data_IF_293085802201
#
_entry.id   IF_293085802201
#
_cell.length_a   1.000
_cell.length_b   1.000
_cell.length_c   1.000
_cell.angle_alpha   90.00
_cell.angle_beta   90.00
_cell.angle_gamma   90.00
#
_symmetry.space_group_name_H-M   'P 1'
#
loop_
_entity.id
_entity.type
_entity.pdbx_description
1 polymer ?
#
# COMPACT_ATOMS: atom_id res chain seq x y z
N UNK A 1 -10.88 -38.01 -9.47
CA UNK A 1 -10.65 -37.31 -9.86
C UNK A 1 -9.17 -36.82 -9.94
N UNK A 2 -8.66 -36.04 -10.80
CA UNK A 2 -7.05 -35.72 -11.15
C UNK A 2 -6.78 -34.22 -10.56
N UNK A 3 -5.57 -34.47 -9.43
CA UNK A 3 -4.99 -33.17 -9.14
C UNK A 3 -3.43 -32.61 -9.79
N UNK A 4 -3.51 -31.56 -10.06
CA UNK A 4 -2.43 -31.05 -10.94
C UNK A 4 -1.52 -29.81 -10.44
N UNK A 5 -0.54 -29.98 -10.51
CA UNK A 5 0.22 -28.25 -10.23
C UNK A 5 0.79 -27.89 -11.23
N UNK A 6 0.54 -27.31 -12.32
CA UNK A 6 1.35 -26.65 -13.34
C UNK A 6 2.03 -28.05 -14.37
N UNK A 7 1.46 -28.71 -14.30
CA UNK A 7 2.13 -30.18 -14.89
C UNK A 7 1.08 -30.28 -16.46
N UNK A 8 0.27 -30.10 -16.12
CA UNK A 8 -0.92 -30.42 -17.08
C UNK A 8 -1.46 -29.56 -17.66
N UNK A 9 -0.62 -28.17 -18.00
CA UNK A 9 -1.43 -27.27 -18.61
C UNK A 9 -0.81 -27.05 -20.07
N UNK A 10 -0.13 -28.32 -20.65
CA UNK A 10 -0.11 -28.70 -22.14
C UNK A 10 -0.24 -29.71 -22.27
N UNK A 11 -1.22 -30.42 -23.30
CA UNK A 11 -0.59 -31.62 -23.34
C UNK A 11 -1.98 -32.94 -22.63
N UNK A 12 -2.47 -32.37 -21.76
CA UNK A 12 -3.55 -33.30 -21.51
C UNK A 12 -4.64 -33.03 -22.00
N UNK A 13 -5.12 -34.26 -22.70
CA UNK A 13 -7.01 -34.07 -23.86
C UNK A 13 -7.67 -35.28 -22.74
N UNK A 14 -8.79 -34.69 -22.17
CA UNK A 14 -9.39 -35.61 -21.52
C UNK A 14 -11.02 -34.73 -21.58
N UNK A 15 -11.72 -35.36 -22.88
CA UNK A 15 -12.86 -34.02 -23.32
C UNK A 15 -13.98 -34.65 -22.87
N UNK A 16 -14.25 -35.69 -21.92
CA UNK A 16 -15.25 -35.93 -20.52
C UNK A 16 -15.09 -35.54 -19.18
N UNK A 17 -14.19 -34.30 -19.01
CA UNK A 17 -14.45 -33.70 -18.04
C UNK A 17 -15.32 -33.01 -18.14
N UNK A 18 -16.08 -32.65 -16.98
CA UNK A 18 -17.44 -32.36 -16.50
C UNK A 18 -17.04 -31.15 -15.33
N UNK A 19 -16.31 -31.38 -14.83
CA UNK A 19 -15.82 -30.58 -13.78
C UNK A 19 -14.15 -30.29 -13.47
N UNK A 20 -14.36 -28.89 -13.40
CA UNK A 20 -12.89 -27.90 -12.94
C UNK A 20 -12.93 -27.43 -11.61
N UNK A 21 -11.71 -27.60 -11.04
CA UNK A 21 -11.57 -27.28 -9.59
C UNK A 21 -10.49 -26.22 -9.90
N UNK A 22 -10.71 -24.62 -9.46
CA UNK A 22 -9.86 -24.08 -9.61
C UNK A 22 -9.21 -23.44 -7.59
N UNK A 23 -7.89 -24.01 -6.93
CA UNK A 23 -7.38 -23.64 -5.74
C UNK A 23 -6.09 -23.15 -5.71
N UNK A 24 -5.93 -22.19 -7.56
CA UNK A 24 -5.14 -21.42 -7.72
C UNK A 24 -5.73 -20.19 -7.99
N UNK A 25 -5.24 -18.88 -7.16
CA UNK A 25 -5.31 -17.48 -8.00
C UNK A 25 -4.41 -16.79 -8.78
N UNK A 26 -4.69 -16.75 -10.39
CA UNK A 26 -3.96 -15.67 -10.98
C UNK A 26 -3.97 -14.12 -11.01
N UNK A 27 -3.56 -14.05 -12.10
CA UNK A 27 -3.72 -12.32 -12.36
C UNK A 27 -3.49 -12.31 -14.07
N UNK A 28 -3.47 -13.44 -14.63
CA UNK A 28 -3.55 -13.71 -16.23
C UNK A 28 -5.08 -14.48 -16.79
N UNK A 29 -5.35 -13.55 -17.07
CA UNK A 29 -6.97 -13.83 -17.30
C UNK A 29 -6.57 -14.89 -18.73
N UNK A 30 -5.73 -15.19 -19.47
CA UNK A 30 -5.58 -16.16 -20.25
C UNK A 30 -4.62 -17.69 -19.47
N UNK A 31 -4.30 -17.64 -18.22
CA UNK A 31 -4.26 -18.93 -17.71
C UNK A 31 -5.71 -19.17 -17.27
N UNK A 32 -5.92 -18.09 -16.47
CA UNK A 32 -7.53 -18.35 -16.19
C UNK A 32 -8.66 -19.41 -17.21
N UNK A 33 -8.32 -18.70 -18.68
CA UNK A 33 -9.39 -18.93 -19.63
C UNK A 33 -8.69 -20.82 -19.85
N UNK A 34 -7.26 -20.63 -19.53
CA UNK A 34 -6.53 -21.70 -20.21
C UNK A 34 -7.16 -23.15 -18.93
N UNK A 35 -6.78 -22.93 -17.94
CA UNK A 35 -7.66 -23.63 -16.80
C UNK A 35 -9.03 -24.15 -17.02
N UNK A 36 -9.96 -23.13 -17.12
CA UNK A 36 -11.50 -23.47 -17.12
C UNK A 36 -11.63 -24.41 -18.88
N UNK A 37 -10.82 -24.00 -19.68
CA UNK A 37 -11.31 -24.79 -21.01
C UNK A 37 -11.02 -25.81 -21.05
N UNK A 38 -10.35 -26.44 -19.98
CA UNK A 38 -10.64 -27.70 -20.05
C UNK A 38 -11.74 -28.87 -19.91
N UNK A 39 -12.64 -27.93 -19.64
CA UNK A 39 -14.06 -28.86 -19.47
C UNK A 39 -14.46 -27.91 -20.25
N UNK A 40 -14.41 -27.23 -21.16
CA UNK A 40 -15.45 -26.73 -22.64
C UNK A 40 -14.90 -27.74 -24.03
N UNK A 41 -14.71 -28.92 -23.93
CA UNK A 41 -14.49 -30.30 -25.03
C UNK A 41 -15.53 -30.72 -24.72
N UNK A 42 -16.56 -30.94 -26.10
CA UNK A 42 -17.48 -31.76 -26.49
C UNK A 42 -17.47 -32.79 -26.07
N UNK A 43 -18.12 -33.66 -25.90
CA UNK A 43 -18.21 -35.16 -25.30
C UNK A 43 -19.81 -35.82 -25.27
N UNK A 44 -20.16 -36.92 -25.68
CA UNK A 44 -21.40 -37.34 -25.81
C UNK A 44 -22.31 -37.46 -24.13
N UNK A 45 -22.83 -37.08 -23.89
CA UNK A 45 -23.44 -37.14 -22.41
C UNK A 45 -23.25 -36.06 -21.36
N UNK A 46 -22.27 -35.21 -22.34
CA UNK A 46 -22.40 -33.62 -21.00
C UNK A 46 -22.76 -32.80 -21.67
N UNK A 47 -24.00 -32.44 -20.55
CA UNK A 47 -24.70 -31.16 -21.18
C UNK A 47 -23.84 -29.89 -20.36
N UNK A 48 -23.05 -30.05 -20.09
CA UNK A 48 -22.66 -28.67 -18.54
C UNK A 48 -21.17 -28.72 -18.36
N UNK A 49 -20.11 -28.05 -17.59
CA UNK A 49 -19.23 -28.04 -17.18
C UNK A 49 -19.14 -27.26 -16.03
N UNK A 50 -18.93 -28.13 -14.39
CA UNK A 50 -18.91 -27.46 -13.41
C UNK A 50 -17.49 -26.48 -12.98
N UNK A 51 -17.74 -24.97 -12.82
CA UNK A 51 -16.12 -24.92 -11.98
C UNK A 51 -16.66 -24.29 -11.01
N UNK A 52 -15.59 -25.07 -9.96
CA UNK A 52 -15.33 -24.41 -8.83
C UNK A 52 -14.56 -23.34 -8.71
N UNK A 53 -14.16 -22.36 -8.28
CA UNK A 53 -13.55 -21.55 -7.62
C UNK A 53 -13.12 -20.84 -6.65
N UNK A 54 -12.29 -21.33 -5.93
CA UNK A 54 -11.43 -20.93 -4.23
C UNK A 54 -10.47 -19.73 -4.61
N UNK A 55 -9.98 -19.69 -6.26
CA UNK A 55 -9.19 -18.43 -6.10
C UNK A 55 -9.13 -17.14 -6.48
N UNK A 56 -10.50 -16.78 -6.60
CA UNK A 56 -11.58 -15.46 -6.66
C UNK A 56 -11.10 -14.99 -8.30
N UNK A 57 -10.74 -16.07 -9.52
CA UNK A 57 -10.23 -15.56 -10.58
C UNK A 57 -11.70 -15.48 -12.00
N UNK A 58 -12.84 -15.60 -11.34
CA UNK A 58 -14.13 -15.82 -11.98
C UNK A 58 -14.59 -14.02 -11.45
N UNK A 59 -14.04 -13.77 -10.11
CA UNK A 59 -14.89 -12.67 -9.62
C UNK A 59 -13.32 -11.09 -10.66
N UNK A 60 -12.34 -11.69 -10.56
CA UNK A 60 -11.47 -10.86 -11.14
C UNK A 60 -11.44 -10.59 -12.10
N UNK A 61 -11.47 -11.41 -12.74
CA UNK A 61 -11.36 -11.36 -14.38
C UNK A 61 -12.75 -11.21 -15.07
N UNK A 62 -13.84 -11.63 -14.45
CA UNK A 62 -15.07 -12.11 -15.34
C UNK A 62 -15.72 -13.01 -15.23
N UNK A 63 -16.71 -13.56 -16.18
CA UNK A 63 -16.96 -14.88 -16.16
C UNK A 63 -16.35 -15.06 -17.31
N UNK A 64 -16.38 -16.37 -17.80
CA UNK A 64 -15.20 -17.20 -18.63
C UNK A 64 -15.51 -17.03 -19.92
N UNK A 65 -16.59 -16.42 -20.23
CA UNK A 65 -17.60 -16.22 -21.39
C UNK A 65 -17.36 -14.71 -21.80
N UNK A 66 -17.13 -14.52 -20.84
CA UNK A 66 -16.83 -12.78 -20.95
C UNK A 66 -15.64 -11.97 -20.64
N UNK A 67 -14.70 -12.75 -20.85
CA UNK A 67 -13.52 -12.31 -20.28
C UNK A 67 -13.02 -11.12 -21.23
N UNK A 68 -12.26 -10.12 -21.06
CA UNK A 68 -11.93 -9.16 -21.86
C UNK A 68 -10.23 -9.01 -22.00
N UNK A 69 -9.68 -9.53 -22.58
CA UNK A 69 -8.05 -9.51 -22.92
C UNK A 69 -7.22 -8.16 -23.62
N UNK A 70 -7.78 -7.03 -22.15
CA UNK A 70 -7.19 -5.77 -22.79
C UNK A 70 -5.26 -5.77 -22.36
N UNK A 71 -4.95 -4.88 -23.29
CA UNK A 71 -3.45 -4.54 -23.31
C UNK A 71 -3.46 -3.75 -22.05
N UNK A 72 -2.10 -4.00 -21.41
CA UNK A 72 -1.98 -3.94 -20.10
C UNK A 72 -2.21 -2.17 -19.94
N UNK A 73 -3.36 -1.27 -19.87
CA UNK A 73 -3.37 -0.28 -19.59
C UNK A 73 -3.49 -0.25 -18.01
N UNK A 74 -2.54 0.53 -17.42
CA UNK A 74 -2.17 1.40 -15.76
C UNK A 74 -3.67 2.00 -15.37
N UNK A 75 -4.39 1.61 -14.36
CA UNK A 75 -4.75 2.20 -13.25
C UNK A 75 -6.24 2.24 -13.58
N UNK A 76 -7.06 1.36 -13.66
CA UNK A 76 -8.15 1.12 -13.41
C UNK A 76 -8.81 0.85 -12.08
N UNK A 77 -8.94 1.91 -11.16
CA UNK A 77 -9.62 1.71 -10.05
C UNK A 77 -11.56 0.97 -10.17
N UNK A 78 -11.69 0.28 -11.47
CA UNK A 78 -12.86 -0.11 -11.52
C UNK A 78 -13.83 -1.27 -10.69
N UNK A 79 -14.73 -1.07 -10.65
CA UNK A 79 -15.58 -2.08 -9.96
C UNK A 79 -15.21 -3.74 -10.50
N UNK A 80 -15.07 -4.93 -9.90
CA UNK A 80 -14.97 -6.03 -10.73
C UNK A 80 -15.46 -6.03 -11.66
N UNK A 81 -15.29 -6.32 -12.51
CA UNK A 81 -15.91 -6.94 -13.70
C UNK A 81 -17.28 -7.65 -13.82
N UNK A 82 -17.16 -8.63 -12.54
CA UNK A 82 -18.32 -9.45 -12.12
C UNK A 82 -18.68 -9.61 -10.87
N UNK A 83 -19.88 -10.20 -10.60
CA UNK A 83 -20.48 -9.90 -9.38
C UNK A 83 -21.68 -11.16 -8.82
N UNK A 84 -21.56 -11.07 -8.21
CA UNK A 84 -22.79 -12.40 -7.50
C UNK A 84 -23.69 -12.73 -7.31
N UNK A 85 -24.68 -13.09 -7.69
CA UNK A 85 -26.03 -12.98 -7.38
C UNK A 85 -26.69 -13.47 -5.80
N UNK A 86 -27.09 -12.52 -5.80
CA UNK A 86 -27.79 -13.46 -3.99
C UNK A 86 -28.53 -14.28 -3.80
N UNK A 87 -29.32 -14.32 -4.55
CA UNK A 87 -30.47 -15.71 -4.81
C UNK A 87 -29.99 -16.75 -5.17
N UNK A 88 -28.88 -16.64 -6.18
CA UNK A 88 -28.90 -18.22 -6.62
C UNK A 88 -27.21 -18.55 -6.35
N UNK A 89 -26.60 -17.40 -5.97
CA UNK A 89 -24.59 -17.51 -6.21
C UNK A 89 -23.95 -17.39 -7.74
N UNK A 90 -24.60 -17.30 -8.46
CA UNK A 90 -24.16 -17.29 -9.69
C UNK A 90 -23.10 -16.51 -9.67
N UNK A 91 -22.27 -16.42 -10.58
CA UNK A 91 -21.33 -15.30 -10.54
C UNK A 91 -21.20 -14.80 -12.31
N UNK A 92 -21.67 -13.88 -12.30
CA UNK A 92 -21.90 -13.24 -13.29
C UNK A 92 -21.64 -11.64 -13.48
N UNK A 93 -21.88 -11.30 -15.02
CA UNK A 93 -21.15 -9.97 -14.86
C UNK A 93 -21.65 -8.52 -14.52
N UNK A 94 -20.76 -7.91 -13.72
CA UNK A 94 -21.49 -6.51 -13.21
C UNK A 94 -22.39 -5.73 -13.57
N UNK A 95 -22.75 -5.66 -15.13
CA UNK A 95 -23.50 -4.56 -15.48
C UNK A 95 -24.65 -5.42 -15.69
N UNK A 96 -25.13 -6.64 -15.37
CA UNK A 96 -26.83 -7.36 -15.33
C UNK A 96 -27.51 -6.66 -14.65
N UNK A 97 -28.40 -5.57 -14.83
CA UNK A 97 -29.79 -5.54 -14.51
C UNK A 97 -30.62 -6.37 -14.05
N UNK A 98 -30.31 -7.74 -14.27
CA UNK A 98 -31.58 -8.85 -14.03
C UNK A 98 -30.82 -10.49 -14.27
N UNK A 99 -30.26 -11.38 -12.91
CA UNK A 99 -29.49 -12.03 -13.34
C UNK A 99 -29.95 -13.43 -14.33
N UNK A 100 -29.16 -13.40 -15.31
CA UNK A 100 -29.14 -15.01 -16.26
C UNK A 100 -29.94 -15.99 -15.97
N UNK A 101 -29.07 -16.45 -14.56
CA UNK A 101 -29.38 -17.96 -13.86
C UNK A 101 -31.42 -17.86 -13.26
N UNK A 102 -31.65 -17.14 -12.81
CA UNK A 102 -32.66 -16.99 -12.12
C UNK A 102 -33.80 -16.05 -12.10
N UNK A 103 -33.34 -15.17 -12.89
CA UNK A 103 -34.05 -14.05 -13.25
C UNK A 103 -34.25 -12.85 -12.10
N UNK A 104 -33.33 -13.12 -10.67
CA UNK A 104 -33.30 -11.97 -9.88
C UNK A 104 -32.64 -10.61 -10.36
N UNK A 105 -34.14 -9.24 -9.87
CA UNK A 105 -33.34 -8.26 -10.16
C UNK A 105 -32.59 -7.54 -9.34
N UNK A 106 -31.91 -6.77 -10.23
CA UNK A 106 -30.47 -6.21 -9.23
C UNK A 106 -31.13 -4.70 -8.69
N UNK A 107 -31.32 -4.22 -7.93
CA UNK A 107 -31.45 -2.79 -7.50
C UNK A 107 -30.76 -2.28 -8.79
N UNK A 108 -31.41 -0.96 -8.87
CA UNK A 108 -30.49 -0.46 -10.05
C UNK A 108 -29.28 0.80 -9.42
N UNK A 109 -28.40 0.94 -10.52
CA UNK A 109 -26.91 1.38 -9.78
C UNK A 109 -27.47 2.70 -9.20
N UNK A 110 -26.97 3.07 -7.75
CA UNK A 110 -27.00 4.17 -7.16
C UNK A 110 -26.01 4.87 -7.87
N UNK A 111 -25.97 6.19 -8.86
CA UNK A 111 -24.72 6.80 -9.56
C UNK A 111 -24.46 8.10 -8.60
N UNK A 112 -23.92 7.41 -7.52
CA UNK A 112 -23.39 8.17 -6.27
C UNK A 112 -22.30 9.10 -7.19
N UNK A 113 -22.57 10.55 -7.79
CA UNK A 113 -21.42 11.30 -7.89
C UNK A 113 -20.37 11.09 -6.51
N UNK A 114 -19.30 10.96 -6.49
CA UNK A 114 -18.17 10.59 -6.07
C UNK A 114 -18.26 11.91 -5.23
N UNK A 115 -18.82 12.24 -3.92
CA UNK A 115 -18.00 13.35 -2.80
C UNK A 115 -16.66 12.62 -2.45
N UNK A 116 -15.85 13.92 -2.65
CA UNK A 116 -14.13 13.94 -3.05
C UNK A 116 -13.60 13.10 -1.51
N UNK A 117 -14.47 12.11 -0.79
CA UNK A 117 -14.37 11.29 0.42
C UNK A 117 -14.06 9.95 0.03
N UNK A 118 -13.62 9.08 -0.04
CA UNK A 118 -13.44 7.34 0.17
C UNK A 118 -14.10 7.30 1.49
N UNK A 119 -15.21 6.47 1.54
CA UNK A 119 -15.36 5.93 2.55
C UNK A 119 -14.88 4.83 3.26
N UNK A 120 -14.71 4.50 4.65
CA UNK A 120 -13.60 2.98 5.29
C UNK A 120 -14.17 1.62 5.43
N UNK A 121 -15.41 1.73 4.27
CA UNK A 121 -15.42 -0.05 4.06
C UNK A 121 -14.21 -0.65 3.72
N UNK A 122 -14.01 -1.93 4.19
CA UNK A 122 -13.14 -2.39 3.20
C UNK A 122 -13.54 -3.42 2.31
N UNK A 123 -12.78 -3.14 1.35
CA UNK A 123 -12.91 -4.24 0.14
C UNK A 123 -11.61 -5.17 -0.08
N UNK A 124 -11.81 -6.46 0.06
CA UNK A 124 -11.19 -7.40 0.09
C UNK A 124 -9.83 -7.19 -0.54
N UNK A 125 -8.86 -6.93 -0.72
CA UNK A 125 -7.29 -7.26 -1.20
C UNK A 125 -6.17 -6.44 -0.15
N UNK A 126 -6.00 -7.33 0.54
CA UNK A 126 -5.16 -7.08 1.71
C UNK A 126 -5.25 -5.84 2.68
N UNK A 127 -5.45 -6.75 3.83
CA UNK A 127 -5.84 -5.55 5.04
C UNK A 127 -5.23 -4.34 4.88
N UNK A 128 -5.47 -3.23 4.62
CA UNK A 128 -4.33 -2.11 5.12
C UNK A 128 -4.78 -1.49 6.58
N UNK A 129 -4.20 -1.92 7.34
CA UNK A 129 -4.54 -1.08 9.12
C UNK A 129 -4.08 -0.01 9.07
N UNK A 130 -4.38 1.17 9.40
CA UNK A 130 -3.87 2.70 9.78
C UNK A 130 -3.88 2.99 10.84
N UNK A 131 -3.02 3.04 11.64
CA UNK A 131 -3.23 3.11 12.75
C UNK A 131 -2.15 4.50 13.38
N UNK A 132 -3.02 5.11 14.24
CA UNK A 132 -2.22 6.74 14.36
C UNK A 132 -1.64 6.43 15.52
N UNK A 133 -0.47 7.03 15.95
CA UNK A 133 0.15 7.08 16.97
C UNK A 133 0.57 8.56 17.41
N UNK A 134 0.54 8.28 19.23
CA UNK A 134 1.50 9.85 19.80
C UNK A 134 2.92 9.58 19.59
N UNK A 135 3.64 10.55 19.28
CA UNK A 135 5.01 10.60 19.32
C UNK A 135 5.35 11.53 20.56
N UNK A 136 6.64 10.12 21.50
CA UNK A 136 6.44 11.14 22.54
C UNK A 136 7.98 11.74 22.74
N UNK A 137 8.82 10.90 21.96
CA UNK A 137 10.56 11.24 21.57
C UNK A 137 10.83 11.16 20.08
N UNK A 138 11.88 11.79 19.51
CA UNK A 138 12.20 11.57 18.08
C UNK A 138 13.93 11.70 18.14
N UNK A 139 14.24 10.60 17.56
CA UNK A 139 16.07 10.25 17.44
C UNK A 139 16.31 10.17 15.82
N UNK A 140 17.70 11.05 15.41
CA UNK A 140 17.65 11.05 14.31
C UNK A 140 19.20 10.20 14.18
N UNK A 141 19.60 9.77 13.57
CA UNK A 141 20.63 9.16 13.08
C UNK A 141 21.35 9.07 11.74
N UNK A 142 22.71 9.00 11.59
CA UNK A 142 23.09 8.96 9.91
C UNK A 142 23.07 7.11 10.33
N UNK A 143 22.55 6.56 8.84
CA UNK A 143 22.15 5.23 8.56
C UNK A 143 22.85 5.20 7.59
N UNK A 144 23.91 3.89 7.33
CA UNK A 144 24.03 3.45 5.98
C UNK A 144 23.44 1.56 6.37
N UNK A 145 23.09 1.31 4.53
CA UNK A 145 22.62 0.00 4.41
C UNK A 145 23.88 -0.80 4.77
N UNK A 146 23.19 -2.29 5.22
CA UNK A 146 23.89 -3.68 5.98
C UNK A 146 24.59 -4.08 4.46
N UNK A 147 26.16 -3.97 4.37
CA UNK A 147 26.70 -4.70 3.17
C UNK A 147 27.05 -3.50 1.76
N UNK A 148 26.55 -2.33 1.97
CA UNK A 148 26.54 -1.53 1.09
C UNK A 148 28.29 -1.21 0.54
N UNK A 149 28.33 -0.71 -0.47
CA UNK A 149 30.02 -0.35 -0.66
C UNK A 149 30.57 0.86 -0.14
N UNK A 150 31.55 1.04 0.42
CA UNK A 150 31.89 2.50 1.22
C UNK A 150 31.40 3.93 0.30
N UNK A 151 31.16 4.00 -0.73
CA UNK A 151 30.34 4.91 -1.56
C UNK A 151 29.23 5.14 -2.15
N UNK A 152 28.44 4.35 -0.98
CA UNK A 152 26.66 4.35 -1.18
C UNK A 152 26.30 5.27 -0.42
N UNK A 153 25.33 6.29 -1.37
CA UNK A 153 24.56 7.10 -0.34
C UNK A 153 23.74 6.89 0.84
N UNK A 154 24.28 7.69 2.19
CA UNK A 154 23.91 7.70 2.77
C UNK A 154 22.61 7.93 3.58
N UNK A 155 21.18 8.11 4.28
CA UNK A 155 20.04 8.15 4.36
C UNK A 155 20.17 8.43 5.87
N UNK A 156 19.72 9.60 6.24
CA UNK A 156 18.74 9.80 7.66
C UNK A 156 17.91 8.68 8.02
N UNK A 157 17.99 8.16 9.11
CA UNK A 157 17.04 7.39 10.03
C UNK A 157 17.04 8.37 11.20
N UNK A 158 15.64 8.28 11.05
CA UNK A 158 14.12 9.07 12.16
C UNK A 158 13.34 7.79 12.61
N UNK A 159 13.78 7.93 13.93
CA UNK A 159 12.95 7.06 15.05
C UNK A 159 12.07 7.71 15.80
N UNK A 160 11.00 7.25 15.46
CA UNK A 160 9.52 8.05 15.96
C UNK A 160 9.70 6.77 17.42
N UNK A 161 9.64 7.13 18.81
CA UNK A 161 9.09 6.46 20.05
C UNK A 161 7.51 6.46 19.89
N UNK A 162 6.85 5.61 19.79
CA UNK A 162 5.26 5.52 19.96
C UNK A 162 4.43 4.67 21.01
N UNK A 163 5.25 4.30 22.03
CA UNK A 163 5.01 3.59 23.32
C UNK A 163 6.52 2.96 24.07
N UNK A 164 6.33 2.38 25.18
CA UNK A 164 7.08 2.02 25.61
C UNK A 164 8.12 0.94 24.95
N UNK A 165 8.97 1.47 24.81
CA UNK A 165 10.12 0.92 23.96
C UNK A 165 9.60 0.13 22.86
N UNK A 166 8.48 1.11 22.15
CA UNK A 166 8.06 0.77 21.22
C UNK A 166 7.86 2.14 20.00
N UNK A 167 9.20 1.74 18.74
CA UNK A 167 9.75 2.37 18.16
C UNK A 167 9.32 2.54 16.97
N UNK A 168 8.77 2.91 16.09
CA UNK A 168 8.84 2.91 14.21
C UNK A 168 9.47 3.80 13.72
N UNK A 169 10.45 3.22 12.36
CA UNK A 169 11.29 4.18 11.41
C UNK A 169 11.17 4.26 10.09
N UNK A 170 11.73 5.80 9.95
CA UNK A 170 11.80 5.71 8.63
C UNK A 170 12.95 6.27 8.11
N UNK A 171 13.40 6.77 6.59
CA UNK A 171 14.71 6.72 6.12
C UNK A 171 14.71 7.83 5.01
N UNK A 172 15.18 9.06 5.57
CA UNK A 172 15.16 9.56 3.89
C UNK A 172 16.79 10.46 3.42
N UNK A 173 16.36 10.26 2.42
CA UNK A 173 17.08 9.57 1.75
C UNK A 173 18.05 11.12 0.83
N UNK A 174 19.02 12.36 1.55
CA UNK A 174 19.49 13.06 1.30
C UNK A 174 20.66 12.84 0.32
N UNK A 175 21.20 11.88 0.11
CA UNK A 175 22.72 11.76 -0.73
C UNK A 175 22.15 11.13 -2.07
N UNK A 176 20.89 10.74 -2.14
CA UNK A 176 20.30 9.93 -3.04
C UNK A 176 20.36 10.73 -4.15
N UNK A 177 19.98 10.66 -5.47
CA UNK A 177 19.67 11.69 -6.43
C UNK A 177 17.95 11.69 -7.08
N UNK A 178 17.51 12.25 -7.94
CA UNK A 178 16.21 11.74 -8.49
C UNK A 178 15.10 11.70 -7.66
N UNK A 179 14.23 10.87 -7.65
CA UNK A 179 12.85 10.41 -7.15
C UNK A 179 12.85 10.52 -5.47
N UNK A 180 13.97 9.58 -5.00
CA UNK A 180 14.61 9.74 -3.39
C UNK A 180 15.09 11.12 -2.89
N UNK A 181 15.76 11.63 -3.37
CA UNK A 181 15.97 12.92 -3.15
C UNK A 181 14.69 14.47 -3.04
N UNK A 182 14.40 14.22 -3.84
CA UNK A 182 12.69 15.11 -4.09
C UNK A 182 12.16 14.56 -3.02
N UNK A 183 11.97 13.43 -2.36
CA UNK A 183 11.30 13.09 -1.52
C UNK A 183 11.76 13.80 -0.01
N UNK A 184 13.28 13.37 0.04
CA UNK A 184 14.03 14.10 1.02
C UNK A 184 13.77 15.48 1.17
N UNK A 185 13.92 15.88 0.05
CA UNK A 185 13.70 17.78 0.32
C UNK A 185 12.04 18.18 0.73
N UNK A 186 11.27 17.33 -0.17
CA UNK A 186 10.14 17.44 0.55
C UNK A 186 9.46 17.41 1.97
N UNK A 187 9.96 16.13 2.51
CA UNK A 187 10.45 15.85 4.14
C UNK A 187 10.75 16.48 4.75
N UNK A 188 11.45 17.64 4.42
CA UNK A 188 12.26 18.47 5.21
C UNK A 188 11.71 19.80 5.40
N UNK A 189 11.24 20.54 3.50
CA UNK A 189 10.76 21.57 3.74
C UNK A 189 9.47 21.72 4.26
N UNK A 190 9.08 20.63 4.83
CA UNK A 190 7.47 20.52 5.48
C UNK A 190 7.60 20.39 7.18
N UNK A 191 9.31 20.41 7.17
CA UNK A 191 9.64 20.68 9.27
C UNK A 191 10.48 21.92 9.28
N UNK A 192 11.15 21.95 8.28
CA UNK A 192 12.15 23.06 8.07
C UNK A 192 12.16 24.49 7.66
N UNK A 193 12.96 25.09 8.22
CA UNK A 193 12.57 26.90 7.30
C UNK A 193 14.41 27.19 7.00
N UNK A 194 15.13 25.81 7.46
CA UNK A 194 16.54 26.06 6.94
C UNK A 194 16.55 25.02 5.55
N UNK A 195 17.92 25.67 5.01
CA UNK A 195 18.16 25.27 3.85
C UNK A 195 18.23 23.71 3.22
N UNK A 196 17.87 23.13 2.62
CA UNK A 196 17.77 21.42 2.37
C UNK A 196 19.23 20.71 2.73
N UNK A 197 19.73 20.23 3.40
CA UNK A 197 20.36 19.89 3.49
C UNK A 197 21.07 18.80 2.49
N UNK A 198 22.90 18.76 2.03
CA UNK A 198 23.11 17.83 0.77
C UNK A 198 23.45 16.16 0.98
N UNK A 199 24.06 16.14 2.81
CA UNK A 199 23.95 14.82 3.32
C UNK A 199 23.18 14.26 4.28
N UNK A 200 23.36 13.33 4.64
CA UNK A 200 22.39 12.72 5.28
C UNK A 200 23.30 13.17 7.23
N UNK A 201 25.01 13.42 7.51
CA UNK A 201 24.99 13.98 8.36
C UNK A 201 24.92 15.54 9.16
N UNK A 202 24.69 16.52 8.12
CA UNK A 202 24.24 17.92 8.10
C UNK A 202 22.75 17.62 8.36
N UNK A 203 22.26 16.84 7.65
CA UNK A 203 20.51 16.81 8.47
C UNK A 203 20.34 16.50 9.84
N UNK A 204 21.46 15.30 10.14
CA UNK A 204 21.03 14.81 10.90
C UNK A 204 21.53 16.09 12.78
N UNK A 205 22.72 16.55 12.44
CA UNK A 205 23.20 17.48 13.09
C UNK A 205 22.43 18.72 13.04
N UNK A 206 21.65 19.34 12.01
CA UNK A 206 20.82 20.21 11.86
C UNK A 206 19.57 20.23 12.64
N UNK A 207 18.86 18.54 12.73
CA UNK A 207 17.58 18.41 13.43
C UNK A 207 18.08 18.01 15.14
N UNK A 208 19.29 17.36 15.61
CA UNK A 208 19.42 17.47 16.94
C UNK A 208 19.97 18.78 17.82
N UNK A 209 19.59 20.26 16.67
CA UNK A 209 19.66 21.39 16.71
C UNK A 209 18.99 21.98 17.11
N UNK A 210 17.81 21.51 16.85
CA UNK A 210 16.29 21.70 16.76
C UNK A 210 15.67 22.19 15.51
N UNK A 211 16.75 22.21 14.31
CA UNK A 211 15.92 22.60 13.34
C UNK A 211 14.21 22.20 12.71
N UNK A 212 13.91 20.90 13.58
CA UNK A 212 12.51 20.35 12.61
C UNK A 212 11.74 20.68 13.49
N UNK A 213 10.45 20.70 12.79
CA UNK A 213 9.03 20.93 13.68
C UNK A 213 9.01 19.76 14.66
N UNK A 214 8.46 19.68 15.92
CA UNK A 214 7.94 18.68 16.62
C UNK A 214 6.96 17.65 16.00
N UNK A 215 7.73 16.09 15.74
CA UNK A 215 6.31 15.29 15.27
C UNK A 215 5.85 15.05 16.56
N UNK A 216 4.17 15.33 16.12
CA UNK A 216 3.41 15.04 17.66
C UNK A 216 2.72 13.71 17.39
N UNK A 217 2.44 13.20 16.03
CA UNK A 217 1.74 11.89 15.70
C UNK A 217 2.48 11.32 14.65
N UNK A 218 1.69 10.29 14.38
CA UNK A 218 2.70 9.42 12.89
C UNK A 218 1.57 8.66 12.62
N UNK A 219 0.98 8.31 11.29
CA UNK A 219 0.22 7.44 10.83
C UNK A 219 0.84 6.36 10.74
N UNK A 220 1.34 5.29 10.61
CA UNK A 220 1.52 3.85 10.43
C UNK A 220 0.40 3.19 9.66
N UNK A 221 1.01 2.53 8.62
CA UNK A 221 0.34 1.68 7.78
C UNK A 221 0.92 0.58 7.28
N UNK A 222 0.04 -0.73 8.20
CA UNK A 222 0.67 -1.89 8.13
C UNK A 222 -0.27 -2.52 6.93
N UNK A 223 0.68 -3.77 5.83
CA UNK A 223 0.31 -4.54 4.93
C UNK A 223 0.19 -5.51 5.22
N UNK A 224 -0.95 -6.39 5.18
CA UNK A 224 -0.63 -8.07 4.86
C UNK A 224 0.18 -8.74 4.43
N UNK A 225 0.97 -9.25 4.50
CA UNK A 225 2.39 -9.89 4.10
C UNK A 225 3.47 -8.85 3.82
N UNK A 226 3.53 -7.46 3.77
CA UNK A 226 4.53 -6.68 3.90
C UNK A 226 5.54 -7.06 5.42
N UNK A 227 7.04 -7.27 5.05
CA UNK A 227 7.73 -7.24 6.22
C UNK A 227 7.79 -5.93 7.38
N UNK A 228 7.86 -4.94 6.73
CA UNK A 228 7.29 -3.67 7.47
C UNK A 228 6.65 -2.82 7.48
N UNK A 229 6.36 -1.72 8.42
CA UNK A 229 5.10 -0.88 8.18
C UNK A 229 5.92 0.66 7.44
N UNK A 230 5.19 1.21 7.28
CA UNK A 230 4.89 2.39 6.81
C UNK A 230 4.91 3.68 7.40
N UNK A 231 5.35 4.55 7.54
CA UNK A 231 4.91 5.69 7.80
C UNK A 231 3.95 6.58 6.78
N UNK A 232 2.91 7.12 6.74
CA UNK A 232 2.05 7.71 5.88
C UNK A 232 1.62 9.07 5.84
N UNK A 233 1.69 9.56 6.61
CA UNK A 233 1.08 10.70 7.44
C UNK A 233 1.73 10.90 8.70
N UNK A 234 1.86 12.44 9.00
CA UNK A 234 2.49 12.91 10.19
C UNK A 234 1.36 14.40 10.97
N UNK A 235 1.50 14.16 11.80
CA UNK A 235 0.85 15.40 12.48
C UNK A 235 2.09 16.15 13.10
N UNK A 236 2.58 17.39 12.56
CA UNK A 236 3.44 18.31 12.66
C UNK A 236 3.29 19.29 13.99
N UNK A 237 4.54 19.38 15.06
CA UNK A 237 3.96 20.79 15.31
C UNK A 237 4.27 22.33 14.64
N UNK A 238 4.98 23.52 15.61
CA UNK A 238 4.71 24.78 14.72
C UNK A 238 6.16 24.18 14.12
N UNK A 239 7.17 25.10 12.74
CA UNK A 239 7.92 24.94 11.99
C UNK A 239 9.18 25.94 13.69
N UNK A 240 10.25 25.55 13.92
CA UNK A 240 11.48 25.87 14.57
C UNK A 240 11.72 27.85 13.75
N UNK A 241 11.99 28.59 13.99
CA UNK A 241 12.78 29.64 13.61
C UNK A 241 13.55 29.05 12.72
N UNK A 242 14.62 30.08 12.32
CA UNK A 242 16.03 28.95 11.61
C UNK A 242 16.90 29.51 12.65
N UNK A 243 17.81 28.77 12.85
CA UNK A 243 18.75 28.17 14.09
C UNK A 243 20.25 29.85 13.97
N UNK A 244 20.04 30.33 12.62
CA UNK A 244 20.90 31.75 12.59
C UNK A 244 20.16 32.99 12.76
N UNK A 245 18.62 32.49 13.20
CA UNK A 245 18.15 34.02 13.29
C UNK A 245 18.40 34.54 14.79
N UNK A 246 18.09 35.94 14.77
CA UNK A 246 18.41 36.85 16.02
C UNK A 246 17.31 36.55 16.87
N UNK A 247 16.33 36.08 16.54
CA UNK A 247 14.98 35.20 17.46
C UNK A 247 15.79 34.31 18.37
N UNK A 248 17.15 33.86 17.70
CA UNK A 248 17.41 32.40 18.59
C UNK A 248 18.07 32.60 19.96
N UNK A 249 18.53 34.07 20.21
CA UNK A 249 19.42 34.38 21.49
C UNK A 249 18.29 34.60 22.78
N UNK A 250 19.12 33.88 23.78
CA UNK A 250 17.98 33.61 25.11
C UNK A 250 18.23 35.59 25.47
N UNK A 251 17.13 36.41 25.79
CA UNK A 251 17.82 37.46 26.20
C UNK A 251 18.58 37.35 27.67
N UNK A 252 19.68 38.24 27.26
CA UNK A 252 20.25 38.42 28.65
C UNK A 252 19.84 37.98 29.49
N UNK A 253 19.41 37.19 30.24
CA UNK A 253 18.98 37.82 31.94
C UNK A 253 20.47 38.44 32.27
N UNK A 254 19.98 39.55 32.46
CA UNK A 254 21.09 39.95 33.55
C UNK A 254 21.73 39.59 34.71
N UNK A 255 22.33 38.25 34.84
CA UNK A 255 22.38 38.06 36.21
C UNK A 255 23.65 39.10 37.00
N UNK A 256 22.73 39.82 37.73
CA UNK A 256 23.46 40.90 39.32
C UNK A 256 24.48 39.79 39.94
N UNK A 257 25.88 39.38 39.47
CA UNK A 257 26.95 39.14 40.25
C UNK A 257 27.12 39.76 41.87
N UNK A 258 25.96 39.78 42.84
CA UNK A 258 25.74 39.94 44.24
C UNK A 258 25.83 38.66 45.52
N UNK A 259 27.35 38.04 45.18
CA UNK A 259 27.51 37.53 46.82
C UNK A 259 28.04 36.04 46.53
N UNK A 260 29.09 36.07 45.25
CA UNK A 260 29.97 35.00 45.73
C UNK A 260 31.30 35.14 46.61
N UNK A 261 30.87 34.95 48.17
CA UNK A 261 32.16 35.05 48.87
C UNK A 261 33.24 34.74 48.29
N UNK A 262 34.47 35.33 48.55
CA UNK A 262 35.77 34.59 47.99
C UNK A 262 36.15 33.77 49.29
#
# INVERSE_FOLDING_TARGET
YLCNVNVLTTGFDAPGIDCVVLLRPTLSPGLYYQMVGRGFRLHPGKSDALVFDFGGNALRHGPVDALRITEPNAGGNGEAPAKECPECHAVIAAGYATCPECAHQFPPPQRRRHDATAGTEAILSGEVTRTDYEVSEVFYAVHTKRGAPPDAPRTMRVDYRIGFNEYVSEWVCFEHTGYARRKAEQWWRSRSDEPVPESAEEAVELADAGALSPTLAVTVEHREGERFDRIVAYRLGEKPPRLESEDSLPEHADVEIDGVPF
#
